data_IF_439218553708
#
_entry.id   IF_439218553708
#
_cell.length_a   1.000
_cell.length_b   1.000
_cell.length_c   1.000
_cell.angle_alpha   90.00
_cell.angle_beta   90.00
_cell.angle_gamma   90.00
#
_symmetry.space_group_name_H-M   'P 1'
#
loop_
_entity.id
_entity.type
_entity.pdbx_description
1 polymer ?
#
# COMPACT_ATOMS: atom_id res chain seq x y z
N UNK A 1 -20.81 0.49 -21.72
CA UNK A 1 -20.28 -0.67 -20.93
C UNK A 1 -19.24 -1.40 -22.21
N UNK A 2 -18.94 -1.26 -23.63
CA UNK A 2 -18.17 -1.05 -23.76
C UNK A 2 -16.53 -0.68 -23.23
N UNK A 3 -16.65 0.39 -22.65
CA UNK A 3 -15.26 0.73 -22.24
C UNK A 3 -15.17 -0.11 -20.90
N UNK A 4 -15.77 -0.52 -19.86
CA UNK A 4 -15.58 -1.62 -18.83
C UNK A 4 -15.17 -2.66 -19.21
N UNK A 5 -15.62 -3.20 -20.44
CA UNK A 5 -15.80 -4.62 -20.86
C UNK A 5 -14.52 -4.29 -21.17
N UNK A 6 -13.49 -3.75 -21.95
CA UNK A 6 -12.53 -3.56 -22.49
C UNK A 6 -11.60 -3.07 -21.20
N UNK A 7 -11.66 -2.35 -19.93
CA UNK A 7 -10.83 -2.77 -19.31
C UNK A 7 -10.66 -3.58 -18.13
N UNK A 8 -11.61 -4.52 -18.00
CA UNK A 8 -11.78 -6.04 -17.59
C UNK A 8 -10.86 -6.77 -18.00
N UNK A 9 -11.22 -6.84 -19.57
CA UNK A 9 -10.26 -8.00 -20.84
C UNK A 9 -8.92 -7.09 -20.46
N UNK A 10 -8.21 -5.99 -19.99
CA UNK A 10 -7.18 -5.67 -19.35
C UNK A 10 -6.36 -6.29 -18.11
N UNK A 11 -7.78 -5.97 -16.87
CA UNK A 11 -7.07 -6.34 -15.95
C UNK A 11 -7.24 -7.97 -16.11
N UNK A 12 -7.62 -8.64 -16.55
CA UNK A 12 -7.64 -10.16 -16.65
C UNK A 12 -6.62 -10.32 -17.78
N UNK A 13 -5.58 -10.28 -18.10
CA UNK A 13 -4.68 -10.29 -19.16
C UNK A 13 -3.38 -10.40 -17.99
N UNK A 14 -3.46 -8.80 -17.29
CA UNK A 14 -2.51 -8.24 -16.35
C UNK A 14 -2.67 -9.24 -15.21
N UNK A 15 -3.63 -9.86 -14.87
CA UNK A 15 -3.66 -10.83 -13.49
C UNK A 15 -3.09 -12.37 -13.76
N UNK A 16 -3.51 -12.99 -15.45
CA UNK A 16 -3.00 -13.43 -15.56
C UNK A 16 -1.15 -13.69 -16.18
N UNK A 17 -1.02 -12.23 -16.78
CA UNK A 17 0.58 -12.48 -16.36
C UNK A 17 1.11 -12.47 -15.05
N UNK A 18 0.33 -11.63 -14.36
CA UNK A 18 1.10 -11.77 -12.98
C UNK A 18 1.17 -13.22 -12.31
N UNK A 19 0.16 -14.08 -12.31
CA UNK A 19 -0.14 -15.34 -12.06
C UNK A 19 0.92 -16.14 -12.36
N UNK A 20 1.32 -16.02 -13.60
CA UNK A 20 2.66 -16.46 -14.13
C UNK A 20 4.04 -16.05 -13.77
N UNK A 21 4.20 -14.99 -13.65
CA UNK A 21 4.93 -14.63 -13.15
C UNK A 21 5.56 -15.16 -11.72
N UNK A 22 4.38 -14.70 -10.46
CA UNK A 22 4.36 -15.26 -9.70
C UNK A 22 4.50 -16.92 -9.27
N UNK A 23 4.30 -17.80 -10.35
CA UNK A 23 4.62 -18.77 -10.11
C UNK A 23 6.03 -19.10 -10.88
N UNK A 24 6.63 -18.53 -11.61
CA UNK A 24 7.88 -18.56 -12.14
C UNK A 24 9.28 -18.34 -11.07
N UNK A 25 8.72 -17.21 -10.42
CA UNK A 25 10.06 -16.29 -9.70
C UNK A 25 10.54 -17.21 -8.66
N UNK A 26 9.52 -18.23 -7.55
CA UNK A 26 10.21 -19.16 -6.99
C UNK A 26 11.55 -19.84 -7.33
N UNK A 27 10.98 -20.63 -8.29
CA UNK A 27 11.67 -21.32 -9.37
C UNK A 27 12.88 -21.16 -9.74
N UNK A 28 13.36 -19.93 -10.31
CA UNK A 28 14.42 -19.22 -10.84
C UNK A 28 15.34 -18.35 -9.24
N UNK A 29 14.32 -18.79 -7.93
CA UNK A 29 15.50 -18.38 -6.98
C UNK A 29 16.39 -19.18 -6.69
N UNK A 30 17.82 -19.24 -6.12
CA UNK A 30 19.09 -20.11 -5.67
C UNK A 30 18.43 -20.59 -4.43
N UNK A 31 18.54 -22.12 -4.42
CA UNK A 31 18.30 -22.86 -2.58
C UNK A 31 16.75 -23.80 -2.70
N UNK A 32 16.77 -24.56 -1.87
CA UNK A 32 15.93 -25.33 -1.60
C UNK A 32 15.23 -25.18 0.03
N UNK A 33 14.12 -24.80 -0.54
CA UNK A 33 12.87 -24.78 0.75
C UNK A 33 13.35 -25.29 1.69
N UNK A 34 13.22 -26.79 1.83
CA UNK A 34 13.50 -27.20 2.13
C UNK A 34 14.60 -28.10 2.81
N UNK A 35 15.97 -27.90 2.40
CA UNK A 35 17.14 -27.66 2.61
C UNK A 35 17.07 -27.08 3.59
N UNK A 36 16.68 -25.79 3.91
CA UNK A 36 16.29 -24.82 4.76
C UNK A 36 15.84 -25.25 5.74
N UNK A 37 15.10 -25.63 5.96
CA UNK A 37 13.80 -25.77 6.87
C UNK A 37 14.95 -27.20 7.55
N UNK A 38 15.45 -28.15 7.15
CA UNK A 38 15.85 -28.77 8.15
C UNK A 38 17.35 -27.98 8.86
N UNK A 39 17.95 -27.30 7.63
CA UNK A 39 19.04 -26.70 8.56
C UNK A 39 18.36 -26.17 10.04
N UNK A 40 17.30 -25.40 10.01
CA UNK A 40 16.82 -25.30 11.05
C UNK A 40 16.63 -26.28 12.26
N UNK A 41 16.11 -27.68 11.57
CA UNK A 41 15.71 -28.43 12.71
C UNK A 41 16.37 -28.85 12.73
N UNK A 42 17.12 -29.23 14.17
CA UNK A 42 18.48 -30.38 14.27
C UNK A 42 18.44 -31.44 14.54
N UNK A 43 17.01 -31.77 14.30
CA UNK A 43 16.72 -33.56 14.37
C UNK A 43 16.68 -33.74 12.33
N UNK A 44 17.02 -35.25 12.54
CA UNK A 44 17.59 -36.56 11.53
C UNK A 44 16.00 -36.95 11.20
N UNK A 45 15.84 -36.56 10.35
CA UNK A 45 14.44 -36.67 9.82
C UNK A 45 14.95 -37.91 8.74
N UNK A 46 13.77 -38.97 8.72
CA UNK A 46 14.08 -39.87 7.59
C UNK A 46 14.04 -39.72 6.43
N UNK A 47 14.53 -40.05 5.43
CA UNK A 47 14.45 -39.96 3.82
C UNK A 47 12.82 -39.72 3.52
N UNK A 48 12.23 -40.90 4.37
CA UNK A 48 10.78 -41.07 3.46
C UNK A 48 9.86 -39.53 4.14
N UNK A 49 10.07 -39.01 5.39
CA UNK A 49 9.71 -37.96 5.99
C UNK A 49 9.84 -36.84 5.14
N UNK A 50 11.05 -36.84 4.61
CA UNK A 50 11.48 -35.38 3.39
C UNK A 50 10.21 -35.43 2.17
N UNK A 51 11.00 -36.79 1.77
CA UNK A 51 9.70 -36.85 0.74
C UNK A 51 8.47 -36.45 0.76
N UNK A 52 7.69 -36.79 2.08
CA UNK A 52 6.15 -36.64 2.53
C UNK A 52 6.31 -35.11 2.57
N UNK A 53 7.22 -34.51 2.89
CA UNK A 53 7.16 -32.64 3.22
C UNK A 53 7.45 -31.90 2.02
N UNK A 54 8.28 -32.59 1.19
CA UNK A 54 8.25 -31.85 0.18
C UNK A 54 6.60 -32.18 -0.46
N UNK A 55 5.92 -33.19 -1.07
CA UNK A 55 5.34 -33.13 -1.86
C UNK A 55 4.29 -31.93 -0.78
N UNK A 56 3.94 -32.02 0.64
CA UNK A 56 3.18 -31.08 1.23
C UNK A 56 3.54 -29.91 1.21
N UNK A 57 4.46 -29.71 0.97
CA UNK A 57 5.29 -28.23 0.76
C UNK A 57 4.95 -27.47 -1.05
N UNK A 58 4.33 -28.39 -1.92
CA UNK A 58 4.76 -28.41 -3.03
C UNK A 58 5.98 -28.12 -4.14
N UNK A 59 6.79 -28.57 -2.96
CA UNK A 59 8.22 -28.59 -3.94
C UNK A 59 8.44 -30.64 -4.69
N UNK A 60 7.96 -30.33 -5.86
CA UNK A 60 7.61 -31.35 -6.48
C UNK A 60 8.24 -31.57 -7.90
N UNK A 61 8.79 -32.96 -8.27
CA UNK A 61 9.74 -33.08 -9.35
C UNK A 61 8.72 -33.54 -10.80
N UNK A 62 7.34 -33.31 -10.43
CA UNK A 62 6.16 -33.05 -12.00
C UNK A 62 7.16 -31.84 -12.74
N UNK A 63 6.72 -32.53 -13.88
CA UNK A 63 6.83 -31.63 -15.27
C UNK A 63 6.10 -30.04 -14.70
N UNK A 64 6.87 -29.15 -15.28
CA UNK A 64 6.80 -27.69 -14.61
C UNK A 64 5.13 -27.02 -15.29
N UNK A 65 4.76 -27.81 -16.16
CA UNK A 65 3.47 -27.36 -17.03
C UNK A 65 1.95 -28.03 -15.91
N UNK A 66 2.71 -29.22 -15.29
CA UNK A 66 1.49 -29.83 -14.35
C UNK A 66 1.63 -28.99 -13.04
N UNK A 67 2.56 -28.81 -12.32
CA UNK A 67 3.10 -27.59 -11.31
C UNK A 67 1.72 -26.45 -11.85
N UNK A 68 1.90 -25.90 -12.91
CA UNK A 68 1.42 -24.91 -13.09
C UNK A 68 -0.16 -24.83 -13.17
N UNK A 69 -0.38 -25.90 -13.62
CA UNK A 69 -2.06 -26.47 -13.64
C UNK A 69 -2.56 -26.21 -12.16
N UNK A 70 -1.76 -27.21 -11.46
CA UNK A 70 -2.08 -27.35 -9.90
C UNK A 70 -1.95 -26.08 -9.02
N UNK A 71 -1.19 -25.24 -9.46
CA UNK A 71 -0.61 -24.04 -9.18
C UNK A 71 -2.00 -23.01 -9.33
N UNK A 72 -2.58 -23.23 -10.54
CA UNK A 72 -3.68 -22.32 -10.87
C UNK A 72 -4.90 -23.00 -10.37
N UNK A 73 -5.13 -23.93 -9.70
CA UNK A 73 -5.82 -24.66 -9.36
C UNK A 73 -6.16 -24.42 -8.02
N UNK A 74 -5.08 -24.07 -7.20
CA UNK A 74 -4.93 -23.97 -6.01
C UNK A 74 -5.14 -22.93 -5.60
N UNK A 75 -5.14 -21.38 -6.54
CA UNK A 75 -4.83 -20.49 -6.60
C UNK A 75 -6.98 -20.04 -6.46
N UNK A 76 -7.99 -20.58 -7.44
CA UNK A 76 -9.25 -20.83 -7.77
C UNK A 76 -10.02 -21.26 -6.83
N UNK A 77 -9.41 -22.57 -5.88
CA UNK A 77 -9.70 -23.02 -4.63
C UNK A 77 -9.83 -22.58 -3.33
N UNK A 78 -8.71 -21.42 -3.40
CA UNK A 78 -8.35 -20.96 -2.06
C UNK A 78 -7.45 -21.72 -1.40
N UNK A 79 -6.54 -22.34 -1.71
CA UNK A 79 -5.93 -23.54 -1.48
C UNK A 79 -4.44 -22.95 -1.37
N UNK A 80 -3.78 -22.28 -0.80
CA UNK A 80 -2.29 -21.32 -0.90
C UNK A 80 -1.46 -21.83 -0.49
N UNK A 81 -2.11 -23.30 0.34
CA UNK A 81 -0.83 -24.50 1.03
C UNK A 81 -0.55 -23.46 2.33
N UNK A 82 0.98 -24.29 3.20
CA UNK A 82 1.07 -24.38 4.17
C UNK A 82 2.13 -22.98 4.32
N UNK A 83 2.65 -22.09 5.15
CA UNK A 83 3.89 -21.43 5.04
C UNK A 83 4.95 -22.18 5.93
N UNK A 84 5.81 -21.78 4.69
CA UNK A 84 7.37 -23.03 5.41
C UNK A 84 8.08 -22.12 6.86
N UNK A 85 8.36 -21.18 6.68
CA UNK A 85 8.73 -20.55 8.04
C UNK A 85 7.59 -20.55 8.94
N UNK A 86 6.13 -20.79 8.96
CA UNK A 86 5.41 -20.75 10.19
C UNK A 86 4.24 -22.41 10.23
N UNK A 87 5.12 -23.22 9.60
CA UNK A 87 5.02 -24.25 9.47
C UNK A 87 4.22 -24.64 11.29
N UNK A 88 2.66 -25.28 11.25
CA UNK A 88 2.18 -25.87 9.84
C UNK A 88 1.01 -24.60 9.41
N UNK A 89 1.21 -23.32 9.71
CA UNK A 89 0.10 -22.19 9.37
C UNK A 89 -0.37 -22.38 8.26
N UNK A 90 -1.11 -22.11 7.96
CA UNK A 90 -1.92 -21.79 6.55
C UNK A 90 -1.76 -20.47 5.95
N UNK A 91 -1.25 -20.81 4.48
CA UNK A 91 -0.80 -19.24 3.61
C UNK A 91 -1.53 -18.03 3.78
N UNK A 92 -3.27 -18.61 4.07
CA UNK A 92 -3.99 -17.64 4.11
C UNK A 92 -4.42 -16.93 5.27
N UNK A 93 -3.98 -17.63 6.24
CA UNK A 93 -4.19 -17.13 7.60
C UNK A 93 -3.13 -15.94 8.12
N UNK A 94 -1.99 -16.59 7.40
CA UNK A 94 -0.88 -15.76 8.10
C UNK A 94 -1.24 -14.43 7.00
N UNK A 95 -1.41 -14.37 5.80
CA UNK A 95 -1.87 -13.12 5.20
C UNK A 95 -3.27 -12.37 5.74
N UNK A 96 -4.05 -12.69 6.46
CA UNK A 96 -5.50 -12.17 6.25
C UNK A 96 -4.62 -11.67 8.24
N UNK A 97 -3.80 -12.27 8.95
CA UNK A 97 -3.40 -11.28 10.11
C UNK A 97 -2.71 -10.49 9.95
N UNK A 98 -1.99 -10.05 8.42
CA UNK A 98 -0.87 -9.02 8.42
C UNK A 98 -2.06 -8.06 7.74
N UNK A 99 -2.77 -8.08 6.41
CA UNK A 99 -3.28 -7.33 6.07
C UNK A 99 -3.88 -5.99 6.39
N UNK A 100 -4.80 -6.42 7.59
CA UNK A 100 -4.97 -5.16 8.24
C UNK A 100 -4.33 -4.14 8.64
N UNK A 101 -3.03 -4.78 9.26
CA UNK A 101 -1.98 -3.80 9.72
C UNK A 101 -1.55 -2.84 8.23
N UNK A 102 -1.41 -3.48 7.20
CA UNK A 102 -0.89 -2.71 6.16
C UNK A 102 -2.01 -1.25 5.85
N UNK A 103 -3.35 -1.93 5.42
CA UNK A 103 -4.45 -1.04 5.55
C UNK A 103 -4.82 0.12 6.57
N UNK A 104 -4.15 -0.75 8.14
CA UNK A 104 -4.30 0.80 8.77
C UNK A 104 -3.29 1.90 8.68
N UNK A 105 -1.74 1.52 8.28
CA UNK A 105 -0.94 2.14 8.22
C UNK A 105 -0.76 2.74 6.96
N UNK A 106 -0.99 2.12 6.00
CA UNK A 106 -1.11 2.65 4.34
C UNK A 106 -2.35 3.78 4.19
N UNK A 107 -3.53 3.32 4.68
CA UNK A 107 -4.72 3.83 5.14
C UNK A 107 -4.62 5.44 5.47
N UNK A 108 -4.31 5.20 6.87
CA UNK A 108 -3.86 6.43 7.44
C UNK A 108 -2.95 7.53 6.91
N UNK A 109 -2.09 7.24 6.63
CA UNK A 109 -0.99 7.89 5.70
C UNK A 109 -1.49 8.25 4.55
N UNK A 110 -2.44 7.74 4.00
CA UNK A 110 -2.96 8.04 2.53
C UNK A 110 -3.83 9.33 3.10
N UNK A 111 -4.72 8.89 3.88
CA UNK A 111 -5.82 9.72 4.56
C UNK A 111 -5.13 11.21 4.54
N UNK A 112 -4.21 10.80 5.65
CA UNK A 112 -3.61 12.21 6.06
C UNK A 112 -3.08 12.99 4.97
N UNK A 113 -2.11 12.61 4.21
CA UNK A 113 -1.25 13.02 3.08
C UNK A 113 -2.21 13.92 2.08
N UNK A 114 -3.56 13.21 1.85
CA UNK A 114 -4.45 13.65 1.11
C UNK A 114 -4.98 15.07 1.78
N UNK A 115 -5.95 14.37 2.80
CA UNK A 115 -6.44 15.81 3.29
C UNK A 115 -5.37 16.79 3.70
N UNK A 116 -4.25 16.56 4.89
CA UNK A 116 -3.25 17.87 4.56
C UNK A 116 -2.47 18.36 3.57
N UNK A 117 -2.40 17.62 2.89
CA UNK A 117 -2.03 18.03 1.32
C UNK A 117 -2.55 19.10 0.42
N UNK A 118 -4.08 18.85 0.48
CA UNK A 118 -5.07 19.81 -0.29
C UNK A 118 -5.54 20.77 0.33
N UNK A 119 -5.76 20.62 1.52
CA UNK A 119 -5.55 22.09 2.56
C UNK A 119 -4.82 22.82 2.70
N UNK A 120 -3.16 22.31 2.74
CA UNK A 120 -2.36 23.24 2.50
C UNK A 120 -2.28 23.47 0.81
N UNK A 121 -2.66 22.91 -0.16
CA UNK A 121 -2.70 23.33 -1.52
C UNK A 121 -3.87 24.30 -1.96
N UNK A 122 -5.09 24.05 -1.03
CA UNK A 122 -6.10 25.56 -1.65
C UNK A 122 -5.48 26.42 -0.77
N UNK A 123 -4.32 26.46 0.76
CA UNK A 123 -4.22 27.86 1.44
C UNK A 123 -3.18 28.33 0.30
N UNK A 124 -2.49 27.90 -0.08
CA UNK A 124 -0.93 28.60 -1.08
C UNK A 124 -1.00 29.11 -2.19
N UNK A 125 -2.41 28.42 -3.09
CA UNK A 125 -2.85 28.50 -4.19
C UNK A 125 -3.81 30.06 -3.85
N UNK A 126 -4.65 30.36 -2.73
CA UNK A 126 -5.43 31.21 -2.57
C UNK A 126 -5.19 32.76 -1.68
N UNK A 127 -3.40 32.24 -1.57
CA UNK A 127 -2.66 33.27 -1.11
C UNK A 127 -1.26 33.10 -2.02
N UNK A 128 -1.87 33.13 -3.46
CA UNK A 128 -0.77 32.89 -4.20
C UNK A 128 0.51 34.19 -4.20
N UNK A 129 1.90 33.81 -4.13
CA UNK A 129 3.05 34.76 -3.78
C UNK A 129 2.98 35.09 -2.24
N UNK A 130 2.28 34.58 -1.35
CA UNK A 130 2.48 34.82 0.07
C UNK A 130 3.81 33.65 0.58
N UNK A 131 3.80 34.06 1.86
CA UNK A 131 4.74 32.95 2.74
C UNK A 131 4.66 31.30 2.56
N UNK A 132 3.78 31.33 2.40
CA UNK A 132 3.12 30.07 2.76
C UNK A 132 3.29 29.47 1.21
N UNK A 133 2.80 29.93 0.43
CA UNK A 133 3.04 29.61 -1.60
C UNK A 133 4.56 29.65 -1.71
N UNK A 134 5.33 31.05 -1.32
CA UNK A 134 6.52 30.62 -1.40
C UNK A 134 7.70 29.65 -1.07
N UNK A 135 7.50 29.32 0.20
CA UNK A 135 7.87 28.36 1.21
C UNK A 135 8.14 27.46 1.17
N UNK A 136 6.60 26.90 1.52
CA UNK A 136 5.76 25.64 1.92
C UNK A 136 6.56 24.81 0.77
N UNK A 137 6.12 25.03 -0.56
CA UNK A 137 6.38 23.49 -2.04
C UNK A 137 7.90 23.78 -2.06
N UNK A 138 8.57 24.48 -1.95
CA UNK A 138 10.06 23.94 -1.88
C UNK A 138 10.29 23.29 -0.93
N UNK A 139 10.12 23.22 0.49
CA UNK A 139 10.61 22.55 1.18
C UNK A 139 9.76 21.60 1.42
N UNK A 140 8.40 21.06 0.77
CA UNK A 140 7.70 19.67 0.98
C UNK A 140 8.09 18.57 -0.87
N UNK A 141 8.68 19.43 -1.22
CA UNK A 141 9.65 19.00 -2.26
C UNK A 141 11.17 18.24 -1.94
N UNK A 142 11.68 19.12 -1.41
CA UNK A 142 13.27 18.89 -1.00
C UNK A 142 13.16 17.38 0.38
N UNK A 143 12.13 17.89 1.23
CA UNK A 143 11.63 16.60 1.93
C UNK A 143 11.26 15.08 1.14
N UNK A 144 10.23 15.57 0.36
CA UNK A 144 9.79 14.28 -0.77
C UNK A 144 11.36 14.03 -1.77
N UNK A 145 12.12 14.63 -1.79
CA UNK A 145 13.57 13.96 -2.30
C UNK A 145 14.05 12.71 -1.89
N UNK A 146 14.01 13.02 -0.64
CA UNK A 146 14.49 12.08 0.13
C UNK A 146 13.75 10.37 0.14
N UNK A 147 14.48 9.38 -0.46
CA UNK A 147 14.21 7.36 -0.15
C UNK A 147 13.43 7.61 1.52
N UNK A 148 12.10 7.37 1.28
CA UNK A 148 11.31 7.57 2.95
C UNK A 148 11.95 6.34 3.42
N UNK A 149 12.81 5.38 3.36
CA UNK A 149 13.11 4.70 4.20
C UNK A 149 14.36 5.30 4.94
N UNK A 150 15.05 6.27 4.31
CA UNK A 150 15.99 7.03 4.51
C UNK A 150 15.09 8.21 6.03
N UNK A 151 14.26 8.52 5.74
CA UNK A 151 13.29 9.00 6.93
C UNK A 151 13.02 8.48 7.67
N UNK A 152 12.35 7.17 7.35
CA UNK A 152 12.14 6.53 8.30
C UNK A 152 12.90 5.97 9.57
N UNK A 153 14.35 5.70 9.04
CA UNK A 153 15.17 5.08 9.71
C UNK A 153 16.06 6.17 10.89
N UNK A 154 15.65 7.72 9.92
CA UNK A 154 16.21 8.86 10.82
C UNK A 154 15.24 9.09 11.70
N UNK A 155 14.14 8.89 11.37
CA UNK A 155 12.83 9.48 12.64
C UNK A 155 12.99 8.52 13.75
N UNK A 156 13.12 6.86 13.50
CA UNK A 156 12.98 6.20 14.39
C UNK A 156 14.01 5.88 15.29
N UNK A 157 15.19 6.03 15.27
CA UNK A 157 16.37 6.48 15.63
C UNK A 157 16.21 7.70 16.26
N UNK A 158 16.06 9.10 16.02
CA UNK A 158 15.99 10.02 16.94
C UNK A 158 14.59 10.28 17.63
N UNK A 159 13.34 9.61 17.57
CA UNK A 159 12.53 10.12 17.80
C UNK A 159 12.05 8.46 18.91
N UNK A 160 12.28 7.57 18.23
CA UNK A 160 12.55 6.21 18.78
C UNK A 160 13.53 5.67 20.13
N UNK A 161 14.58 5.99 19.45
CA UNK A 161 15.76 5.12 20.55
C UNK A 161 16.72 6.39 21.02
N UNK A 162 16.95 7.85 20.79
CA UNK A 162 17.30 8.75 21.51
C UNK A 162 16.68 9.87 22.33
N UNK A 163 15.13 10.37 22.03
CA UNK A 163 14.02 10.90 22.58
C UNK A 163 13.53 9.73 23.25
N UNK A 164 12.96 8.20 22.70
CA UNK A 164 11.96 7.35 23.40
C UNK A 164 10.49 8.14 23.45
N UNK A 165 10.15 8.77 22.70
CA UNK A 165 9.12 9.16 22.29
C UNK A 165 7.85 8.65 21.95
N UNK A 166 8.38 7.66 21.19
CA UNK A 166 7.47 6.62 20.18
C UNK A 166 8.28 5.03 20.02
N UNK A 167 7.08 4.32 20.44
CA UNK A 167 7.45 2.87 20.37
C UNK A 167 8.61 2.70 19.26
N UNK A 168 9.81 1.64 18.78
CA UNK A 168 10.61 1.28 17.82
C UNK A 168 10.37 0.12 16.72
N UNK A 169 9.21 -0.45 17.32
CA UNK A 169 8.83 -1.49 16.34
C UNK A 169 7.63 -2.19 16.75
N UNK A 170 6.99 -3.21 15.86
CA UNK A 170 5.90 -3.67 15.96
C UNK A 170 4.77 -2.71 15.88
N UNK A 171 2.68 -3.33 15.71
CA UNK A 171 1.94 -2.53 15.78
C UNK A 171 1.45 -2.11 17.29
N UNK A 172 1.67 -2.88 18.42
CA UNK A 172 1.76 -2.92 19.38
C UNK A 172 2.36 -3.40 20.31
N UNK A 173 2.35 -3.17 21.91
CA UNK A 173 3.08 -3.88 23.26
C UNK A 173 3.02 -5.32 23.15
N UNK A 174 4.14 -6.09 23.00
CA UNK A 174 4.03 -7.29 23.16
C UNK A 174 3.20 -7.67 25.13
N UNK A 175 2.31 -8.44 24.72
CA UNK A 175 1.56 -8.83 25.61
C UNK A 175 0.35 -8.00 25.77
N UNK A 176 0.19 -6.91 25.25
CA UNK A 176 -1.30 -6.55 25.05
C UNK A 176 -2.64 -7.48 24.38
N UNK A 177 -3.34 -7.91 25.01
CA UNK A 177 -4.52 -8.82 24.31
C UNK A 177 -4.93 -7.67 22.89
N UNK A 178 -5.38 -8.00 21.83
CA UNK A 178 -5.61 -7.29 20.76
C UNK A 178 -7.32 -7.26 20.91
N UNK A 179 -8.02 -5.77 21.15
CA UNK A 179 -8.93 -5.95 21.65
C UNK A 179 -9.38 -4.81 21.13
N UNK A 180 -10.87 -4.32 21.41
CA UNK A 180 -11.55 -2.95 21.33
C UNK A 180 -11.66 -1.83 22.88
N UNK A 181 -10.12 -2.06 23.31
CA UNK A 181 -10.29 -1.44 24.10
C UNK A 181 -9.46 -0.10 24.00
N UNK A 182 -9.48 1.35 25.22
CA UNK A 182 -9.18 2.10 24.76
C UNK A 182 -7.68 2.06 24.87
N UNK A 183 -7.28 1.22 25.54
CA UNK A 183 -5.59 0.89 26.44
C UNK A 183 -4.82 0.26 24.53
N UNK A 184 -5.34 -0.66 24.28
CA UNK A 184 -5.14 -1.13 23.01
C UNK A 184 -5.10 -0.20 21.98
N UNK A 185 -5.90 0.38 21.76
CA UNK A 185 -6.11 1.66 20.77
C UNK A 185 -4.97 2.78 20.53
N UNK A 186 -5.20 2.65 22.16
CA UNK A 186 -3.60 3.84 22.15
C UNK A 186 -2.55 3.41 21.89
N UNK A 187 -2.63 2.24 22.38
CA UNK A 187 -0.98 1.50 22.01
C UNK A 187 -0.93 1.48 20.92
N UNK A 188 -2.00 0.74 19.60
CA UNK A 188 -1.77 0.77 18.57
C UNK A 188 -1.43 2.11 17.71
N UNK A 189 -2.39 3.25 18.25
CA UNK A 189 -1.85 4.68 17.75
C UNK A 189 -0.79 5.06 17.92
N UNK A 190 -0.10 5.15 18.95
CA UNK A 190 1.97 5.08 19.60
C UNK A 190 2.36 4.91 18.53
N UNK A 191 2.13 3.17 18.17
CA UNK A 191 2.87 2.57 17.44
C UNK A 191 2.69 2.97 16.09
N UNK A 192 1.85 3.30 15.62
CA UNK A 192 1.32 4.11 14.39
C UNK A 192 1.76 5.04 13.55
N UNK A 193 2.08 6.27 14.87
CA UNK A 193 2.59 7.59 14.65
C UNK A 193 3.89 7.70 13.86
N UNK A 194 4.84 7.06 14.31
CA UNK A 194 6.06 7.21 13.21
C UNK A 194 6.26 6.66 12.67
N UNK A 195 5.42 5.51 11.78
CA UNK A 195 5.83 5.00 10.54
C UNK A 195 4.44 5.78 9.69
N UNK A 196 3.64 6.23 9.94
CA UNK A 196 2.36 7.05 9.29
C UNK A 196 3.50 8.55 8.82
N UNK A 197 3.91 8.91 9.59
CA UNK A 197 4.04 10.66 9.82
C UNK A 197 5.25 10.26 8.66
N UNK A 198 6.15 9.12 8.50
CA UNK A 198 7.59 9.02 7.61
C UNK A 198 6.99 9.03 6.30
N UNK A 199 5.60 8.21 6.01
CA UNK A 199 5.20 7.96 4.97
C UNK A 199 4.22 9.34 4.35
N UNK A 200 3.75 10.03 5.56
CA UNK A 200 3.16 11.26 4.88
C UNK A 200 4.31 12.55 4.76
N UNK A 201 5.46 12.73 4.89
CA UNK A 201 6.08 13.54 5.13
C UNK A 201 6.68 13.44 3.25
N UNK A 202 6.94 12.40 2.98
CA UNK A 202 7.52 12.50 1.51
C UNK A 202 6.32 12.22 0.62
N UNK A 203 4.90 12.19 1.01
CA UNK A 203 3.81 12.17 -0.16
C UNK A 203 2.85 13.14 -0.08
N UNK A 204 3.19 14.28 1.46
CA UNK A 204 2.41 15.24 1.09
C UNK A 204 2.59 16.55 0.44
N UNK A 205 3.70 16.79 -0.04
CA UNK A 205 4.45 17.19 -1.06
C UNK A 205 3.06 17.33 -2.29
N UNK A 206 3.23 16.10 -3.15
CA UNK A 206 2.74 15.68 -4.26
C UNK A 206 1.36 15.84 -4.21
N UNK A 207 0.47 15.90 -3.37
CA UNK A 207 -0.87 15.97 -2.74
C UNK A 207 -0.76 17.77 -2.72
N UNK A 208 -0.48 18.21 -1.67
CA UNK A 208 -0.16 19.78 -1.95
C UNK A 208 0.08 20.49 -3.23
N UNK A 209 1.05 20.57 -4.15
CA UNK A 209 1.36 20.38 -5.12
C UNK A 209 0.03 20.25 -6.22
N UNK A 210 -0.35 19.29 -6.49
CA UNK A 210 -1.19 18.68 -7.46
C UNK A 210 -2.39 19.62 -7.34
N UNK A 211 -2.83 19.88 -5.83
CA UNK A 211 -4.42 21.13 -5.41
C UNK A 211 -4.10 22.27 -5.71
N UNK A 212 -2.91 22.85 -5.45
CA UNK A 212 -2.27 23.92 -6.14
C UNK A 212 -2.41 24.23 -7.10
N UNK A 213 -1.85 23.71 -7.91
CA UNK A 213 -1.68 23.90 -9.41
C UNK A 213 -3.29 23.72 -10.08
N UNK A 214 -4.12 22.83 -9.78
CA UNK A 214 -5.44 23.22 -10.19
C UNK A 214 -6.36 23.79 -9.87
N UNK A 215 -6.03 24.47 -8.24
CA UNK A 215 -6.92 25.82 -7.79
C UNK A 215 -6.35 27.03 -8.91
N UNK A 216 -4.99 27.16 -8.72
CA UNK A 216 -4.09 28.24 -9.83
C UNK A 216 -5.24 28.15 -11.07
N UNK A 217 -5.20 27.20 -11.83
CA UNK A 217 -5.97 27.39 -12.84
C UNK A 217 -7.94 26.86 -12.84
N UNK A 218 -8.32 26.83 -11.75
CA UNK A 218 -9.74 26.75 -11.30
C UNK A 218 -9.58 28.45 -10.84
N UNK A 219 -8.93 28.98 -10.51
CA UNK A 219 -9.40 30.73 -10.59
C UNK A 219 -9.41 31.77 -11.29
N UNK A 220 -8.71 31.02 -12.52
CA UNK A 220 -8.60 31.74 -13.54
C UNK A 220 -9.99 31.84 -14.24
N UNK A 221 -11.02 30.91 -14.15
CA UNK A 221 -12.21 30.27 -15.15
C UNK A 221 -13.54 31.69 -14.71
N UNK A 222 -14.09 32.07 -15.41
CA UNK A 222 -14.93 33.13 -15.69
C UNK A 222 -16.18 32.73 -14.29
N UNK A 223 -16.17 32.02 -14.11
CA UNK A 223 -17.16 31.45 -13.08
C UNK A 223 -16.92 31.99 -11.59
N UNK A 224 -15.83 31.97 -11.35
CA UNK A 224 -14.93 32.94 -9.82
C UNK A 224 -14.98 34.35 -10.66
N UNK A 225 -14.48 34.64 -11.36
CA UNK A 225 -14.88 36.18 -11.50
C UNK A 225 -16.18 36.65 -11.66
N UNK A 226 -17.17 35.90 -11.77
CA UNK A 226 -18.68 36.29 -11.86
C UNK A 226 -18.96 36.12 -10.30
N UNK A 227 -18.45 35.33 -9.67
CA UNK A 227 -19.03 34.93 -8.33
C UNK A 227 -17.99 36.27 -7.72
N UNK A 228 -17.25 36.97 -7.85
CA UNK A 228 -16.40 38.20 -7.17
C UNK A 228 -17.69 39.42 -7.34
N UNK A 229 -17.64 39.60 -8.72
CA UNK A 229 -18.74 40.08 -9.21
C UNK A 229 -19.88 40.44 -8.87
N UNK A 230 -20.62 39.39 -8.10
CA UNK A 230 -21.46 39.39 -7.21
C UNK A 230 -21.37 39.67 -5.82
N UNK A 231 -19.99 40.01 -5.35
CA UNK A 231 -19.93 40.15 -4.11
C UNK A 231 -19.51 39.29 -3.01
N UNK A 232 -19.75 38.05 -3.55
CA UNK A 232 -19.84 36.95 -2.68
C UNK A 232 -17.94 37.19 -1.87
N UNK A 233 -18.12 36.30 -0.46
CA UNK A 233 -17.55 36.80 0.24
C UNK A 233 -16.44 35.72 -0.04
N UNK A 234 -15.42 36.20 0.21
CA UNK A 234 -14.01 35.52 -0.33
C UNK A 234 -13.73 34.26 0.13
N UNK A 235 -13.74 33.59 1.35
CA UNK A 235 -13.95 32.22 1.69
C UNK A 235 -14.91 31.61 1.17
N UNK A 236 -15.96 31.92 0.50
CA UNK A 236 -17.16 31.20 -0.23
C UNK A 236 -16.77 30.80 -1.72
N UNK A 237 -16.18 31.62 -1.85
CA UNK A 237 -15.00 31.77 -3.36
C UNK A 237 -14.80 30.63 -3.47
N UNK A 238 -13.69 30.94 -2.43
CA UNK A 238 -12.56 29.63 -2.23
C UNK A 238 -12.99 27.98 -2.17
N UNK A 239 -13.77 28.26 -1.01
CA UNK A 239 -13.92 26.36 -0.53
C UNK A 239 -15.61 25.40 -1.05
N UNK A 240 -16.05 26.68 -1.74
CA UNK A 240 -17.60 26.06 -2.76
C UNK A 240 -17.06 26.34 -4.18
N UNK A 241 -16.60 26.84 -4.60
CA UNK A 241 -16.44 27.45 -6.01
C UNK A 241 -14.95 26.95 -6.63
N UNK A 242 -14.65 27.46 -6.22
CA UNK A 242 -13.22 26.90 -6.77
C UNK A 242 -12.39 25.78 -6.08
N UNK A 243 -12.01 25.53 -5.15
CA UNK A 243 -11.91 24.23 -4.73
C UNK A 243 -12.54 23.02 -4.45
N UNK A 244 -14.40 23.25 -4.99
CA UNK A 244 -14.83 22.11 -4.73
C UNK A 244 -14.58 21.52 -6.29
N UNK A 245 -14.41 22.32 -7.45
CA UNK A 245 -13.91 21.83 -8.53
C UNK A 245 -12.64 21.40 -8.75
N UNK A 246 -11.25 22.17 -8.38
CA UNK A 246 -10.46 21.80 -8.07
C UNK A 246 -10.02 20.33 -7.65
N UNK A 247 -11.10 19.99 -6.52
CA UNK A 247 -10.60 18.88 -6.09
C UNK A 247 -11.03 17.75 -6.68
N UNK A 248 -11.44 17.26 -8.04
CA UNK A 248 -11.56 16.46 -8.91
C UNK A 248 -10.71 15.55 -9.06
N UNK A 249 -9.46 15.92 -9.45
CA UNK A 249 -8.07 15.09 -10.05
C UNK A 249 -7.84 14.55 -8.54
N UNK A 250 -8.12 15.44 -7.47
CA UNK A 250 -7.16 14.51 -6.45
C UNK A 250 -7.95 13.58 -5.95
N UNK A 251 -9.38 13.44 -5.99
CA UNK A 251 -10.42 12.78 -5.68
C UNK A 251 -9.82 11.13 -6.53
N UNK A 252 -9.53 11.59 -7.81
CA UNK A 252 -9.22 10.14 -8.65
C UNK A 252 -7.55 9.84 -8.15
N UNK A 253 -6.54 10.20 -7.61
CA UNK A 253 -5.13 10.42 -7.42
C UNK A 253 -5.56 9.52 -6.14
N UNK A 254 -6.60 9.42 -4.78
CA UNK A 254 -6.82 9.32 -3.38
C UNK A 254 -7.54 7.28 -3.97
N UNK A 255 -8.42 7.57 -5.17
CA UNK A 255 -8.43 6.31 -5.86
C UNK A 255 -7.53 5.04 -6.12
N UNK A 256 -6.85 5.96 -6.74
CA UNK A 256 -5.60 4.99 -7.01
C UNK A 256 -4.63 5.05 -5.97
N UNK A 257 -4.34 5.61 -5.09
CA UNK A 257 -3.47 5.86 -3.86
C UNK A 257 -4.02 4.53 -2.92
N UNK A 258 -5.66 4.21 -2.96
CA UNK A 258 -5.94 3.07 -2.12
C UNK A 258 -5.52 2.07 -2.53
N UNK A 259 -5.41 1.41 -4.20
CA UNK A 259 -4.75 0.20 -4.81
C UNK A 259 -3.10 0.77 -4.29
N UNK A 260 -2.52 1.22 -3.93
CA UNK A 260 -0.88 0.98 -3.34
C UNK A 260 -1.02 0.41 -2.57
N UNK A 261 -1.64 1.35 -1.57
CA UNK A 261 -1.95 0.86 -0.02
C UNK A 261 -1.50 -0.69 0.13
N UNK A 262 -2.29 -1.57 -0.82
CA UNK A 262 -2.42 -2.99 0.03
C UNK A 262 -1.06 -3.60 -0.47
N UNK A 263 -0.26 -2.65 -1.86
CA UNK A 263 1.35 -3.01 -1.96
C UNK A 263 1.81 -2.51 -0.48
N UNK A 264 1.46 -2.17 0.11
CA UNK A 264 2.49 -1.43 1.23
C UNK A 264 3.74 -0.76 0.90
N UNK A 265 3.67 -0.11 2.53
CA UNK A 265 4.92 0.67 2.23
C UNK A 265 6.22 -0.32 3.15
N UNK A 266 6.49 -1.09 1.96
CA UNK A 266 7.56 -2.27 2.27
C UNK A 266 8.30 -2.00 2.54
N UNK A 267 9.47 -1.04 3.02
CA UNK A 267 10.21 -0.39 3.11
C UNK A 267 10.00 0.40 4.68
N UNK A 268 8.61 0.98 4.62
CA UNK A 268 8.71 1.35 6.29
C UNK A 268 7.98 0.27 7.10
N UNK A 269 7.36 -0.73 6.64
CA UNK A 269 7.14 -2.06 8.00
C UNK A 269 8.05 -2.84 8.23
N UNK A 270 9.63 -2.64 7.04
CA UNK A 270 10.28 -3.44 7.10
C UNK A 270 11.24 -2.64 8.60
N UNK A 271 11.67 -1.21 8.22
CA UNK A 271 12.86 -0.53 9.53
C UNK A 271 11.63 -0.58 10.59
N UNK A 272 9.91 -0.45 10.95
CA UNK A 272 9.47 -0.40 12.25
C UNK A 272 9.44 -1.52 12.23
N UNK A 273 9.74 -2.89 11.57
CA UNK A 273 9.01 -4.47 11.55
C UNK A 273 7.48 -4.26 11.69
N UNK A 274 7.07 -3.78 11.09
CA UNK A 274 5.72 -3.52 11.64
C UNK A 274 4.74 -4.58 10.78
N UNK A 275 3.78 -5.65 11.49
CA UNK A 275 3.30 -6.67 10.83
C UNK A 275 2.82 -6.39 9.70
N UNK A 276 2.58 -5.85 8.74
CA UNK A 276 2.58 -5.61 7.38
C UNK A 276 2.31 -6.70 6.69
N UNK A 277 2.04 -6.70 5.25
CA UNK A 277 2.60 -7.57 4.03
C UNK A 277 3.90 -7.34 3.61
N UNK A 278 4.18 -6.32 3.78
CA UNK A 278 5.23 -5.95 2.92
C UNK A 278 6.65 -6.40 3.89
N UNK A 279 6.45 -6.31 4.80
CA UNK A 279 7.19 -6.88 5.99
C UNK A 279 7.63 -8.35 5.86
N UNK A 280 6.50 -9.23 5.93
CA UNK A 280 5.85 -10.51 5.55
C UNK A 280 6.34 -11.36 4.36
N UNK A 281 6.29 -10.51 3.23
CA UNK A 281 7.00 -10.80 2.34
C UNK A 281 8.40 -10.82 1.89
N UNK A 282 9.29 -9.65 2.53
CA UNK A 282 10.90 -9.70 2.84
C UNK A 282 10.84 -11.29 4.15
N UNK A 283 10.09 -11.06 4.72
CA UNK A 283 10.67 -12.17 5.56
C UNK A 283 10.68 -13.53 4.69
N UNK A 284 9.46 -13.72 4.19
CA UNK A 284 9.06 -15.03 3.18
C UNK A 284 10.21 -15.17 1.83
N UNK A 285 10.74 -14.29 1.26
CA UNK A 285 12.22 -13.59 0.52
C UNK A 285 13.32 -14.68 1.04
N UNK A 286 13.47 -13.88 2.24
CA UNK A 286 14.55 -14.26 2.95
C UNK A 286 14.63 -15.75 3.47
N UNK A 287 13.29 -16.37 4.34
CA UNK A 287 13.11 -17.63 4.51
C UNK A 287 13.28 -19.01 3.36
N UNK A 288 12.95 -18.37 2.20
CA UNK A 288 12.59 -18.64 0.80
C UNK A 288 11.18 -20.31 1.22
N UNK A 289 10.10 -19.32 1.63
CA UNK A 289 9.17 -19.53 1.85
C UNK A 289 8.31 -19.40 0.62
N UNK A 290 8.39 -20.26 0.06
CA UNK A 290 7.52 -20.02 -1.52
C UNK A 290 6.32 -20.11 -1.64
N UNK A 291 5.44 -21.02 -0.87
CA UNK A 291 3.73 -20.91 -0.82
C UNK A 291 3.47 -19.07 -0.38
N UNK A 292 4.21 -18.92 1.17
CA UNK A 292 3.65 -17.73 1.34
C UNK A 292 4.37 -16.53 1.19
N UNK A 293 5.54 -16.47 -0.21
CA UNK A 293 5.46 -15.72 -0.95
C UNK A 293 4.75 -15.67 -2.18
N UNK A 294 4.51 -16.33 -2.81
CA UNK A 294 3.75 -16.67 -3.57
C UNK A 294 1.97 -16.03 -3.40
N UNK A 295 1.37 -16.21 -2.29
CA UNK A 295 0.24 -16.53 -1.72
C UNK A 295 0.42 -14.46 -1.72
N UNK A 296 1.37 -14.15 -0.88
CA UNK A 296 1.62 -12.62 -0.68
C UNK A 296 1.49 -12.12 -2.11
N UNK A 297 2.30 -12.03 -3.10
CA UNK A 297 2.34 -11.74 -4.76
C UNK A 297 1.22 -11.44 -5.08
N UNK A 298 0.44 -12.59 -4.90
CA UNK A 298 -0.85 -12.76 -5.60
C UNK A 298 -1.65 -12.22 -4.60
N UNK A 299 -2.12 -12.19 -3.80
CA UNK A 299 -2.77 -10.96 -3.21
C UNK A 299 -2.60 -9.29 -3.02
N UNK A 300 -1.15 -9.34 -3.07
CA UNK A 300 -1.06 -7.49 -3.62
C UNK A 300 -1.23 -6.92 -4.66
N UNK A 301 -1.25 -8.20 -6.28
CA UNK A 301 -1.13 -8.09 -7.11
C UNK A 301 -2.70 -7.73 -7.33
N UNK A 302 -3.68 -9.04 -6.83
CA UNK A 302 -5.21 -9.11 -6.90
C UNK A 302 -5.59 -7.76 -6.41
N UNK A 303 -5.35 -7.35 -5.50
CA UNK A 303 -5.76 -5.94 -4.50
C UNK A 303 -5.27 -4.67 -5.42
N UNK A 304 -4.22 -4.49 -5.76
CA UNK A 304 -3.67 -3.20 -6.64
C UNK A 304 -4.81 -3.29 -8.16
N UNK A 305 -5.25 -4.70 -8.37
CA UNK A 305 -5.50 -4.56 -9.99
C UNK A 305 -6.82 -4.31 -9.72
N UNK A 306 -7.64 -4.87 -8.47
CA UNK A 306 -9.18 -4.55 -8.34
C UNK A 306 -9.29 -2.85 -7.53
N UNK A 307 -8.55 -2.59 -7.27
CA UNK A 307 -8.06 -1.42 -6.65
C UNK A 307 -8.22 -0.32 -7.93
N UNK A 308 -7.29 -0.43 -9.10
CA UNK A 308 -7.69 0.50 -9.91
C UNK A 308 -8.71 0.24 -10.87
N UNK A 309 -9.01 -1.41 -10.92
CA UNK A 309 -10.59 -1.38 -11.49
C UNK A 309 -11.51 -0.68 -11.37
N UNK A 310 -11.92 -0.63 -9.88
CA UNK A 310 -13.00 0.11 -9.15
C UNK A 310 -12.32 1.96 -9.54
N UNK A 311 -11.23 2.11 -9.25
CA UNK A 311 -11.60 3.55 -9.38
C UNK A 311 -11.43 3.87 -11.00
N UNK A 312 -11.03 2.94 -12.34
CA UNK A 312 -11.70 2.98 -13.72
C UNK A 312 -13.36 3.60 -14.00
N UNK A 313 -13.92 2.75 -12.54
CA UNK A 313 -15.20 2.88 -12.68
C UNK A 313 -16.25 4.13 -12.02
N UNK A 314 -15.50 4.18 -11.23
CA UNK A 314 -15.37 5.66 -10.67
C UNK A 314 -15.17 6.61 -11.64
N UNK A 315 -14.34 6.82 -12.55
CA UNK A 315 -13.52 7.93 -12.87
C UNK A 315 -14.81 8.01 -13.86
N UNK A 316 -15.32 6.41 -14.73
CA UNK A 316 -16.63 6.95 -15.58
C UNK A 316 -17.76 7.25 -14.85
N UNK A 317 -18.18 7.43 -13.78
CA UNK A 317 -19.31 7.77 -13.20
C UNK A 317 -18.71 9.69 -12.98
N UNK A 318 -17.74 9.60 -12.77
CA UNK A 318 -17.67 11.57 -12.01
C UNK A 318 -17.15 12.06 -12.96
N UNK A 319 -16.73 11.68 -14.55
CA UNK A 319 -16.56 12.30 -15.54
C UNK A 319 -17.24 12.18 -16.69
N UNK A 320 -18.37 12.60 -17.08
CA UNK A 320 -19.56 12.15 -18.21
C UNK A 320 -18.52 12.05 -19.81
N UNK A 321 -17.75 12.62 -19.56
CA UNK A 321 -16.98 13.11 -20.74
C UNK A 321 -15.77 12.02 -21.21
N UNK A 322 -15.80 11.14 -20.55
CA UNK A 322 -15.29 9.70 -20.63
C UNK A 322 -15.64 8.50 -21.37
N UNK A 323 -17.52 8.95 -21.14
CA UNK A 323 -18.31 7.95 -22.02
C UNK A 323 -18.51 7.95 -23.40
N UNK A 324 -17.37 9.06 -24.21
CA UNK A 324 -17.75 9.64 -25.58
C UNK A 324 -16.43 9.11 -26.23
N UNK A 325 -15.52 8.41 -26.17
CA UNK A 325 -14.93 7.89 -26.48
C UNK A 325 -14.60 5.88 -26.19
#
# INVERSE_FOLDING_TARGET
MRFILRRLGFYLIAFWASITLNFLLPRFMPGDPVSRMFARSQDRMQPEQIEALRKLLGVDDRPLWEQYINYLHNIFTGQMGVSISRFPTPVTEVISSQIGWTLLLGGTALVIAAVVGNLLGILAAWRRGGAIDSALPPLLVFIGSFPYFWLAMGALYLFGVVLGWFPIRHAFTAGLEPGFTWEFIGDVGAHLVLPALTIVLVSIGGWMLGMRNTMIATNSEDYITMAEAKGLHPGRIMLRYAARNAMLPSVTSFGMGLGFVVGGALLTEVVFAYPGVGYQLLNAVQGLDYPLMQGLFLTITAAVLLANFLVDILYVRLDPRVRSN
#
